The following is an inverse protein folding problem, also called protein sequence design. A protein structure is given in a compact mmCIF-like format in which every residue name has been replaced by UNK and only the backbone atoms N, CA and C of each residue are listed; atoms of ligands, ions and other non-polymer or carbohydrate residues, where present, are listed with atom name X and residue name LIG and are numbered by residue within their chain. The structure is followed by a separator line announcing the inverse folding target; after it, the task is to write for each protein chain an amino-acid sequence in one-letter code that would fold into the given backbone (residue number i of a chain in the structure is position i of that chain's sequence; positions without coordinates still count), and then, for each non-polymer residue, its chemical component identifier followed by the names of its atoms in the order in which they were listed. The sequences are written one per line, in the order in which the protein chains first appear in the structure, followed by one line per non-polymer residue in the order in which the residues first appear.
data_IF_023720762634
#
_entry.id   IF_023720762634
#
_cell.length_a   1.000
_cell.length_b   1.000
_cell.length_c   1.000
_cell.angle_alpha   90.00
_cell.angle_beta   90.00
_cell.angle_gamma   90.00
#
_symmetry.space_group_name_H-M   'P 1'
#
loop_
_entity.id
_entity.type
_entity.pdbx_description
1 polymer ?
#
# COMPACT_ATOMS: atom_id res chain seq x y z
N UNK A 1 -10.69 46.71 -50.38
CA UNK A 1 -11.68 45.81 -49.71
C UNK A 1 -11.30 44.35 -49.48
N UNK A 2 -9.55 44.57 -49.43
CA UNK A 2 -9.53 43.11 -49.07
C UNK A 2 -8.93 42.20 -47.67
N UNK A 3 -9.43 43.35 -46.49
CA UNK A 3 -8.89 43.19 -44.98
C UNK A 3 -10.49 41.94 -44.13
N UNK A 4 -10.95 41.56 -45.10
CA UNK A 4 -12.20 40.88 -44.32
C UNK A 4 -12.40 39.02 -44.75
N UNK A 5 -11.35 38.51 -45.24
CA UNK A 5 -11.26 37.03 -44.98
C UNK A 5 -10.00 36.75 -44.37
N UNK A 6 -9.10 37.71 -44.21
CA UNK A 6 -7.88 37.34 -43.54
C UNK A 6 -8.25 37.03 -42.06
N UNK A 7 -8.92 38.04 -41.56
CA UNK A 7 -8.97 38.32 -40.12
C UNK A 7 -10.01 37.20 -39.57
N UNK A 8 -10.81 36.53 -40.53
CA UNK A 8 -11.86 35.48 -40.22
C UNK A 8 -11.16 33.88 -40.43
N UNK A 9 -10.12 33.76 -40.84
CA UNK A 9 -9.40 32.52 -41.00
C UNK A 9 -8.32 32.99 -40.36
N UNK A 10 -7.94 34.00 -39.74
CA UNK A 10 -6.95 33.66 -38.20
C UNK A 10 -7.69 33.49 -36.92
N UNK A 11 -9.16 33.62 -36.38
CA UNK A 11 -9.58 33.85 -35.42
C UNK A 11 -10.76 31.84 -35.27
N UNK A 12 -10.70 31.63 -36.64
CA UNK A 12 -10.94 30.25 -36.48
C UNK A 12 -9.53 29.18 -36.64
N UNK A 13 -8.37 29.84 -36.38
CA UNK A 13 -7.08 28.61 -36.01
C UNK A 13 -7.59 28.56 -35.05
N UNK A 14 -7.20 29.97 -34.46
CA UNK A 14 -7.16 30.64 -33.05
C UNK A 14 -7.94 29.59 -31.65
N UNK A 15 -8.92 29.70 -32.38
CA UNK A 15 -10.37 28.33 -31.74
C UNK A 15 -10.35 27.49 -32.06
N UNK A 16 -9.52 26.56 -32.53
CA UNK A 16 -9.07 25.21 -33.28
C UNK A 16 -7.83 24.91 -32.39
N UNK A 17 -7.45 25.94 -32.13
CA UNK A 17 -5.87 25.66 -31.29
C UNK A 17 -6.05 25.77 -29.36
N UNK A 18 -7.66 26.97 -29.26
CA UNK A 18 -7.57 26.82 -27.71
C UNK A 18 -8.37 25.74 -27.37
N UNK A 19 -9.00 24.82 -28.44
CA UNK A 19 -9.55 23.55 -28.20
C UNK A 19 -8.79 22.38 -27.63
N UNK A 20 -7.29 22.41 -28.48
CA UNK A 20 -6.51 21.20 -28.59
C UNK A 20 -6.13 21.76 -27.40
N UNK A 21 -5.45 22.84 -26.42
CA UNK A 21 -5.04 23.11 -25.23
C UNK A 21 -6.23 22.30 -24.02
N UNK A 22 -7.27 22.17 -24.16
CA UNK A 22 -8.37 21.74 -23.53
C UNK A 22 -8.06 20.41 -22.87
N UNK A 23 -7.57 19.71 -23.51
CA UNK A 23 -7.21 18.05 -24.04
C UNK A 23 -6.12 17.47 -22.95
N UNK A 24 -4.90 18.51 -22.84
CA UNK A 24 -3.89 17.96 -22.60
C UNK A 24 -4.26 18.38 -20.76
N UNK A 25 -4.97 18.44 -20.09
CA UNK A 25 -4.92 18.23 -18.39
C UNK A 25 -5.58 16.49 -18.39
N UNK A 26 -5.04 15.70 -18.81
CA UNK A 26 -5.16 14.60 -18.51
C UNK A 26 -5.04 13.80 -16.62
N UNK A 27 -5.51 14.42 -15.92
CA UNK A 27 -5.38 13.95 -14.47
C UNK A 27 -4.71 12.34 -14.70
N UNK A 28 -3.79 11.90 -13.91
CA UNK A 28 -3.31 10.43 -13.78
C UNK A 28 -4.34 9.85 -12.95
N UNK A 29 -5.55 10.34 -13.43
CA UNK A 29 -6.89 9.08 -12.93
C UNK A 29 -6.46 7.48 -12.87
N UNK A 30 -6.44 7.41 -11.90
CA UNK A 30 -6.39 5.23 -12.26
C UNK A 30 -7.27 4.59 -13.10
N UNK A 31 -6.42 4.14 -14.43
CA UNK A 31 -7.20 3.21 -15.26
C UNK A 31 -8.71 3.23 -15.30
N UNK A 32 -9.49 3.71 -15.92
CA UNK A 32 -11.08 2.98 -15.82
C UNK A 32 -11.50 1.70 -15.53
N UNK A 33 -11.98 1.02 -14.54
CA UNK A 33 -12.34 0.31 -14.08
C UNK A 33 -11.67 -0.54 -13.45
N UNK A 34 -10.36 0.14 -12.47
CA UNK A 34 -9.68 -0.22 -11.35
C UNK A 34 -10.04 0.01 -10.25
N UNK A 35 -9.65 -1.16 -9.04
CA UNK A 35 -10.21 -0.71 -7.97
C UNK A 35 -9.48 0.15 -7.26
N UNK A 36 -9.90 1.38 -6.72
CA UNK A 36 -8.48 2.38 -6.07
C UNK A 36 -8.44 1.93 -4.75
N UNK A 37 -7.19 1.62 -4.47
CA UNK A 37 -6.73 1.20 -2.69
C UNK A 37 -5.64 2.64 -2.41
N UNK A 38 -5.69 2.62 -0.94
CA UNK A 38 -4.41 3.14 -0.54
C UNK A 38 -3.99 2.14 0.42
N UNK A 39 -2.46 2.63 0.51
CA UNK A 39 -1.74 1.88 1.68
C UNK A 39 -0.82 2.00 2.70
N UNK A 40 -0.75 2.20 3.40
CA UNK A 40 0.29 3.04 4.44
C UNK A 40 1.82 2.70 3.84
N UNK A 41 2.12 2.14 3.68
CA UNK A 41 3.91 1.80 3.26
C UNK A 41 3.66 1.28 2.08
N UNK A 42 4.92 0.93 1.06
CA UNK A 42 5.56 1.19 -0.02
C UNK A 42 5.43 -0.70 -0.18
N UNK A 43 6.02 -1.54 0.82
CA UNK A 43 5.72 -2.85 1.14
C UNK A 43 4.11 -3.25 1.17
N UNK A 44 3.81 -2.73 1.89
CA UNK A 44 1.88 -3.49 1.93
C UNK A 44 1.24 -3.03 0.04
N UNK A 45 1.33 -1.52 -0.71
CA UNK A 45 1.28 -1.28 -1.55
C UNK A 45 1.77 -2.51 -2.55
N UNK A 46 2.82 -2.31 -2.74
CA UNK A 46 3.85 -3.96 -3.36
C UNK A 46 2.79 -5.01 -3.68
N UNK A 47 2.59 -5.61 -2.22
CA UNK A 47 1.35 -7.13 -2.28
C UNK A 47 0.13 -6.55 -3.09
N UNK A 48 0.07 -5.54 -2.39
CA UNK A 48 -1.64 -5.29 -2.87
C UNK A 48 -1.53 -5.41 -4.39
N UNK A 49 -0.48 -4.70 -4.98
CA UNK A 49 0.12 -4.82 -6.63
C UNK A 49 -0.40 -6.44 -7.25
N UNK A 50 0.78 -6.85 -6.41
CA UNK A 50 0.78 -8.17 -6.90
C UNK A 50 -0.53 -9.12 -6.89
N UNK A 51 -0.99 -9.45 -6.02
CA UNK A 51 -2.64 -9.52 -5.66
C UNK A 51 -3.27 -9.00 -6.81
N UNK A 52 -3.28 -7.86 -6.82
CA UNK A 52 -4.70 -6.85 -7.77
C UNK A 52 -4.40 -7.19 -8.62
N UNK A 53 -3.14 -6.99 -9.35
CA UNK A 53 -2.87 -6.56 -10.72
C UNK A 53 -3.56 -5.41 -11.42
N UNK A 54 -3.59 -5.98 -12.50
CA UNK A 54 -4.68 -4.43 -13.40
C UNK A 54 -5.36 -4.29 -12.77
N UNK A 55 -6.71 -4.93 -11.86
CA UNK A 55 -7.71 -4.71 -11.48
C UNK A 55 -7.73 -3.93 -10.33
N UNK A 56 -6.40 -3.22 -9.98
CA UNK A 56 -5.91 -2.16 -8.70
C UNK A 56 -5.51 -1.25 -9.07
N UNK A 57 -5.49 -0.16 -8.36
CA UNK A 57 -5.24 0.92 -8.55
C UNK A 57 -4.56 1.24 -7.12
N UNK A 58 -2.85 1.53 -6.49
CA UNK A 58 -3.14 1.34 -5.15
C UNK A 58 -1.86 2.62 -5.11
N UNK A 59 -2.32 3.60 -3.87
CA UNK A 59 -1.97 4.93 -3.73
C UNK A 59 -1.03 4.33 -2.68
N UNK A 60 0.63 4.76 -1.79
CA UNK A 60 0.96 4.74 -0.79
C UNK A 60 0.76 6.35 -0.41
N UNK A 61 0.54 5.76 0.76
CA UNK A 61 -0.23 7.24 2.02
C UNK A 61 1.18 7.79 2.29
N UNK A 62 2.08 7.18 2.80
CA UNK A 62 4.13 7.41 3.49
C UNK A 62 4.63 7.69 2.56
N UNK A 63 5.01 8.97 1.86
CA UNK A 63 6.31 9.24 0.63
C UNK A 63 7.45 8.37 1.11
N UNK A 64 8.13 7.73 -0.30
CA UNK A 64 9.60 7.14 0.62
C UNK A 64 10.57 8.26 1.17
N UNK A 65 10.90 7.72 1.58
CA UNK A 65 12.01 8.18 2.62
C UNK A 65 11.48 8.90 3.91
N UNK A 66 10.31 8.99 4.04
CA UNK A 66 9.38 9.55 5.42
C UNK A 66 9.22 8.43 6.44
N UNK A 67 9.49 9.01 7.72
CA UNK A 67 9.85 7.96 9.14
C UNK A 67 8.02 7.90 9.47
N UNK A 68 7.36 6.72 9.51
CA UNK A 68 6.56 6.41 9.72
C UNK A 68 6.02 6.30 11.06
N UNK A 69 7.02 6.81 12.02
CA UNK A 69 6.58 6.90 13.05
C UNK A 69 6.21 8.19 13.87
N UNK A 70 6.55 8.97 12.86
CA UNK A 70 5.97 10.71 13.24
C UNK A 70 5.12 11.64 11.39
N UNK A 71 4.95 10.61 10.54
CA UNK A 71 4.56 11.37 9.53
C UNK A 71 3.43 11.62 9.81
N UNK A 72 2.99 13.19 9.01
CA UNK A 72 1.74 13.80 9.13
C UNK A 72 1.24 13.41 7.72
N UNK A 73 0.13 13.39 7.57
CA UNK A 73 -0.76 13.00 6.07
C UNK A 73 -0.63 14.45 5.42
N UNK A 74 -0.14 14.55 4.21
CA UNK A 74 -0.39 15.78 3.39
C UNK A 74 -1.81 16.21 2.71
N UNK A 75 -2.38 17.18 2.73
CA UNK A 75 -4.17 16.98 2.62
C UNK A 75 -4.02 16.27 0.98
N UNK A 76 -3.27 16.60 0.05
CA UNK A 76 -2.89 15.18 -1.28
C UNK A 76 -3.12 14.01 -0.66
N UNK A 77 -2.78 13.55 0.27
CA UNK A 77 -2.59 12.03 0.70
C UNK A 77 -4.12 11.99 1.29
N UNK A 78 -4.74 12.80 2.07
CA UNK A 78 -5.37 12.44 2.30
C UNK A 78 -7.13 12.50 1.39
N UNK A 79 -6.85 13.89 0.43
CA UNK A 79 -7.62 13.39 -0.67
C UNK A 79 -7.31 11.81 -1.66
N UNK A 80 -6.06 11.26 -1.80
CA UNK A 80 -6.06 9.87 -2.08
C UNK A 80 -6.87 8.82 -1.52
N UNK A 81 -6.80 9.40 -0.06
CA UNK A 81 -7.75 8.42 0.97
C UNK A 81 -8.90 8.41 0.06
N UNK A 82 -9.93 9.92 0.64
CA UNK A 82 -10.78 10.00 -0.40
C UNK A 82 -11.81 9.56 -1.45
N UNK A 83 -10.18 9.55 -2.08
CA UNK A 83 -11.06 8.44 -3.30
C UNK A 83 -10.68 7.07 -3.28
N UNK A 84 -10.50 6.41 -2.26
CA UNK A 84 -10.35 5.10 -2.23
C UNK A 84 -11.30 4.35 -1.84
N UNK A 85 -11.37 3.13 -2.33
CA UNK A 85 -12.36 2.02 -1.56
C UNK A 85 -12.17 1.59 -0.53
N UNK A 86 -10.77 1.30 -0.53
CA UNK A 86 -10.51 0.48 1.22
C UNK A 86 -8.56 1.27 1.30
N UNK A 87 -8.55 0.98 2.55
CA UNK A 87 -7.36 1.92 3.40
C UNK A 87 -6.72 0.45 3.93
N UNK A 88 -5.45 -0.01 3.51
CA UNK A 88 -4.71 -1.27 4.21
C UNK A 88 -3.61 -0.16 5.02
N UNK A 89 -4.23 -0.69 6.00
CA UNK A 89 -2.78 0.16 7.00
C UNK A 89 -2.24 -1.06 8.23
N UNK A 90 -1.18 -0.58 8.37
CA UNK A 90 0.02 -1.72 9.25
C UNK A 90 -0.72 -2.37 10.59
N UNK A 91 -1.24 -1.48 11.06
CA UNK A 91 -1.93 -1.45 12.77
C UNK A 91 -1.32 -0.83 13.61
N UNK A 92 -0.16 -0.73 14.19
CA UNK A 92 0.61 -0.46 15.05
C UNK A 92 2.12 1.06 14.50
N UNK A 93 1.75 1.73 13.51
CA UNK A 93 3.06 2.46 13.27
C UNK A 93 2.39 3.56 14.12
N UNK A 94 3.50 4.58 14.50
CA UNK A 94 3.08 5.84 14.83
C UNK A 94 2.34 6.73 14.71
N UNK A 95 1.92 7.21 13.36
CA UNK A 95 1.84 8.14 12.81
C UNK A 95 -0.30 7.02 12.83
N UNK A 96 -0.26 5.84 12.24
CA UNK A 96 -1.54 5.42 12.01
C UNK A 96 -2.40 5.55 13.58
N UNK A 97 -1.37 5.27 14.56
CA UNK A 97 -2.36 5.45 15.81
C UNK A 97 -3.06 6.68 16.32
N UNK A 98 -2.67 7.94 15.91
CA UNK A 98 -2.78 9.30 15.57
C UNK A 98 -4.02 9.52 14.83
N UNK A 99 -3.74 8.96 13.62
CA UNK A 99 -4.61 9.26 12.46
C UNK A 99 -5.41 8.44 12.05
N UNK A 100 -5.60 7.40 12.03
CA UNK A 100 -6.74 6.05 12.21
C UNK A 100 -8.01 6.33 12.38
N UNK A 101 -8.51 6.67 13.51
CA UNK A 101 -9.66 7.51 14.24
C UNK A 101 -10.49 8.80 13.18
N UNK A 102 -9.71 9.79 13.18
CA UNK A 102 -9.49 10.96 12.63
C UNK A 102 -9.92 10.40 11.15
N UNK A 103 -9.09 9.75 10.54
CA UNK A 103 -9.84 9.25 9.19
C UNK A 103 -10.71 8.08 9.06
N UNK A 104 -11.55 7.66 10.37
CA UNK A 104 -12.32 6.61 10.23
C UNK A 104 -13.29 7.84 10.26
N UNK A 105 -13.68 8.88 11.15
CA UNK A 105 -14.69 9.62 11.28
C UNK A 105 -15.13 11.04 9.68
N UNK A 106 -13.75 11.06 9.45
CA UNK A 106 -14.03 12.20 8.11
C UNK A 106 -14.29 11.38 6.98
N UNK A 107 -13.62 10.20 6.86
CA UNK A 107 -14.25 9.15 5.67
C UNK A 107 -15.78 7.92 6.21
N UNK A 108 -16.51 8.26 6.63
CA UNK A 108 -17.10 7.20 6.79
C UNK A 108 -17.32 5.59 5.95
N UNK A 109 -17.28 6.01 5.02
CA UNK A 109 -17.59 4.91 3.28
C UNK A 109 -15.83 4.28 3.63
N UNK A 110 -14.98 4.92 3.41
CA UNK A 110 -13.40 3.72 3.62
C UNK A 110 -13.48 2.82 3.99
N UNK A 111 -13.30 2.12 3.82
CA UNK A 111 -12.67 0.26 4.60
C UNK A 111 -11.79 0.43 5.10
N UNK A 112 -11.58 0.50 6.30
CA UNK A 112 -10.31 0.58 7.07
C UNK A 112 -9.91 -1.05 7.20
N UNK A 113 -8.79 -1.82 6.45
CA UNK A 113 -8.02 -2.82 6.74
C UNK A 113 -7.08 -2.80 7.41
N UNK A 114 -6.74 -3.58 8.76
CA UNK A 114 -5.63 -3.60 9.55
C UNK A 114 -4.96 -5.18 8.99
N UNK A 115 -3.50 -5.00 8.30
CA UNK A 115 -2.79 -6.32 8.60
C UNK A 115 -2.09 -7.28 9.60
N UNK A 116 -2.19 -6.47 10.51
CA UNK A 116 -1.38 -7.34 11.46
C UNK A 116 -2.36 -8.43 12.40
N UNK A 117 -3.71 -8.61 11.84
CA UNK A 117 -4.52 -9.30 12.46
C UNK A 117 -4.22 -10.89 12.43
N UNK A 118 -3.64 -11.23 11.47
CA UNK A 118 -3.29 -12.72 11.40
C UNK A 118 -1.94 -12.54 12.42
N UNK A 119 -1.51 -11.85 13.20
CA UNK A 119 -0.01 -11.77 14.28
C UNK A 119 -0.37 -11.46 15.39
N UNK A 120 -1.69 -11.03 15.62
CA UNK A 120 -1.49 -10.61 16.84
C UNK A 120 -2.10 -11.95 17.97
N UNK A 121 -1.71 -12.48 19.40
CA UNK A 121 -1.61 -13.19 19.96
C UNK A 121 -0.39 -14.17 19.92
N UNK A 122 0.69 -13.87 19.22
CA UNK A 122 1.40 -14.61 19.08
C UNK A 122 2.79 -14.03 19.77
N UNK A 123 2.24 -12.64 20.90
CA UNK A 123 3.65 -12.37 21.73
C UNK A 123 4.64 -12.91 21.84
N UNK A 124 5.50 -12.57 21.59
CA UNK A 124 6.92 -12.58 21.88
C UNK A 124 7.33 -11.66 23.11
N UNK A 125 7.33 -12.55 24.66
CA UNK A 125 7.65 -12.15 26.37
C UNK A 125 9.17 -12.00 25.84
N UNK A 126 9.48 -10.97 25.20
CA UNK A 126 10.59 -9.70 25.29
C UNK A 126 10.74 -9.41 27.25
N UNK A 127 11.17 -9.77 28.18
CA UNK A 127 10.93 -9.97 29.32
C UNK A 127 11.47 -8.76 30.24
N UNK A 128 10.12 -7.76 30.33
CA UNK A 128 10.09 -6.62 31.22
C UNK A 128 9.03 -6.37 31.21
N UNK A 129 8.22 -6.17 32.38
CA UNK A 129 7.02 -6.31 33.11
C UNK A 129 6.04 -5.22 32.66
N UNK A 130 5.73 -5.41 31.40
CA UNK A 130 4.70 -4.25 31.34
C UNK A 130 3.58 -5.09 30.48
N UNK A 131 2.32 -5.21 31.48
CA UNK A 131 1.34 -5.64 30.62
C UNK A 131 0.51 -5.06 28.98
N UNK A 132 1.19 -4.24 28.67
CA UNK A 132 1.00 -3.99 27.32
C UNK A 132 1.85 -4.87 25.78
N UNK A 133 0.80 -5.66 25.65
CA UNK A 133 1.87 -6.37 24.15
C UNK A 133 1.97 -5.33 23.66
N UNK A 134 3.28 -4.86 23.21
CA UNK A 134 3.51 -3.95 21.89
C UNK A 134 4.18 -4.92 21.34
N UNK A 135 3.24 -5.27 20.45
CA UNK A 135 3.50 -5.81 18.98
C UNK A 135 4.78 -5.40 17.99
N UNK A 136 5.88 -5.78 17.79
CA UNK A 136 6.50 -4.94 16.68
C UNK A 136 6.16 -4.52 15.31
N UNK A 137 5.75 -3.04 15.18
CA UNK A 137 5.04 -2.91 14.00
C UNK A 137 5.48 -3.70 12.81
N UNK A 138 7.32 -3.66 12.52
CA UNK A 138 8.06 -3.83 11.52
C UNK A 138 8.02 -5.38 10.81
N UNK A 139 6.31 -6.17 11.26
CA UNK A 139 6.43 -7.65 10.28
C UNK A 139 6.49 -7.94 9.45
N UNK A 140 6.47 -6.67 8.55
CA UNK A 140 6.71 -7.04 6.78
C UNK A 140 8.19 -7.00 6.64
N UNK A 141 9.30 -7.34 7.39
CA UNK A 141 10.57 -7.28 7.40
C UNK A 141 10.82 -9.06 7.58
N UNK A 142 9.53 -9.97 7.91
CA UNK A 142 9.79 -11.37 7.80
C UNK A 142 8.87 -11.86 6.85
N UNK A 143 8.95 -13.02 6.74
CA UNK A 143 8.38 -14.28 6.06
C UNK A 143 7.27 -14.63 6.48
N UNK A 144 7.32 -14.24 7.51
CA UNK A 144 5.90 -15.05 8.12
C UNK A 144 4.78 -13.36 8.33
N UNK A 145 5.61 -12.39 8.85
CA UNK A 145 4.46 -11.08 8.58
C UNK A 145 4.07 -11.30 7.26
N UNK A 146 4.92 -11.09 6.07
CA UNK A 146 4.78 -11.02 4.42
C UNK A 146 3.34 -12.29 4.52
N UNK A 147 3.82 -13.18 4.73
CA UNK A 147 3.04 -14.42 4.68
C UNK A 147 1.24 -14.26 5.43
N UNK A 148 1.20 -13.55 6.51
CA UNK A 148 0.04 -12.99 6.87
C UNK A 148 -1.00 -11.93 6.34
N UNK A 149 0.42 -10.42 6.46
CA UNK A 149 -0.32 -9.63 4.97
C UNK A 149 -1.03 -9.89 3.73
N UNK A 150 -0.05 -11.08 3.64
CA UNK A 150 -0.78 -11.42 2.06
C UNK A 150 -2.25 -12.06 2.14
N UNK A 151 -2.37 -12.96 3.01
CA UNK A 151 -3.57 -13.33 3.57
C UNK A 151 -4.92 -12.58 3.88
N UNK A 152 -4.38 -11.23 4.25
CA UNK A 152 -5.29 -10.21 4.77
C UNK A 152 -6.27 -9.57 4.10
N UNK A 153 -4.80 -8.96 2.50
CA UNK A 153 -5.05 -8.48 1.35
C UNK A 153 -6.22 -9.32 0.14
N UNK A 154 -5.35 -10.57 0.02
CA UNK A 154 -6.91 -11.63 -0.47
C UNK A 154 -7.69 -11.49 0.14
N UNK A 155 -8.26 -11.92 0.83
CA UNK A 155 -9.51 -12.12 2.03
C UNK A 155 -9.80 -10.93 1.63
N UNK A 156 -9.34 -10.16 1.60
CA UNK A 156 -10.07 -8.65 1.50
C UNK A 156 -10.71 -7.85 0.36
N UNK A 157 -9.64 -8.55 -0.73
CA UNK A 157 -9.67 -8.10 -2.27
C UNK A 157 -11.32 -8.94 -2.49
N UNK A 158 -11.12 -10.02 -2.63
CA UNK A 158 -12.19 -11.18 -3.20
C UNK A 158 -14.08 -10.99 -2.23
N UNK A 159 -14.04 -9.94 -0.83
CA UNK A 159 -14.50 -8.88 -0.50
C UNK A 159 -15.09 -7.74 -1.07
N UNK A 160 -14.10 -7.08 -1.38
CA UNK A 160 -14.28 -5.89 -2.55
C UNK A 160 -14.93 -6.24 -3.60
N UNK A 161 -14.52 -6.88 -4.35
CA UNK A 161 -14.99 -7.43 -4.96
C UNK A 161 -14.74 -8.66 -5.62
N UNK A 162 -15.82 -9.41 -5.35
CA UNK A 162 -16.01 -10.61 -5.57
C UNK A 162 -15.97 -11.31 -7.15
N UNK A 163 -16.60 -10.32 -8.15
CA UNK A 163 -16.36 -10.98 -9.35
C UNK A 163 -15.02 -11.66 -10.23
N UNK A 164 -13.71 -10.93 -9.41
CA UNK A 164 -12.67 -11.25 -9.94
C UNK A 164 -11.94 -12.19 -8.68
N UNK A 165 -12.36 -13.12 -8.15
CA UNK A 165 -12.07 -13.96 -6.85
C UNK A 165 -11.16 -15.03 -7.58
N UNK A 166 -11.43 -15.82 -8.98
CA UNK A 166 -10.17 -16.37 -9.42
C UNK A 166 -9.24 -15.56 -9.73
N UNK A 167 -9.39 -14.53 -10.24
CA UNK A 167 -8.20 -14.08 -10.81
C UNK A 167 -7.23 -13.63 -9.31
N UNK A 168 -7.50 -13.29 -8.26
CA UNK A 168 -7.53 -12.69 -7.31
C UNK A 168 -6.64 -14.38 -6.62
N UNK A 169 -7.32 -15.24 -6.51
CA UNK A 169 -6.93 -16.66 -6.06
C UNK A 169 -5.39 -17.16 -6.65
N UNK A 170 -5.87 -16.80 -8.10
CA UNK A 170 -4.50 -17.42 -8.64
C UNK A 170 -3.16 -16.40 -8.70
N UNK A 171 -3.50 -15.17 -8.21
CA UNK A 171 -1.90 -14.38 -8.08
C UNK A 171 -1.83 -14.60 -6.98
N UNK A 172 -2.53 -15.09 -5.30
CA UNK A 172 -2.22 -14.56 -4.39
C UNK A 172 -1.41 -16.25 -4.53
N UNK A 173 -1.75 -17.21 -5.03
CA UNK A 173 -1.05 -18.64 -5.04
C UNK A 173 0.08 -18.12 -5.81
N UNK A 174 0.68 -17.65 -6.90
CA UNK A 174 2.05 -16.88 -6.98
C UNK A 174 2.81 -16.20 -5.71
N UNK A 175 2.24 -15.47 -5.45
CA UNK A 175 2.79 -15.17 -4.34
C UNK A 175 3.18 -15.60 -3.12
N UNK A 176 2.36 -16.57 -2.74
CA UNK A 176 2.80 -17.69 -1.82
C UNK A 176 4.21 -18.44 -2.22
N UNK A 177 3.95 -18.93 -3.50
CA UNK A 177 5.29 -19.38 -4.53
C UNK A 177 6.33 -18.81 -4.53
N UNK A 178 6.65 -17.24 -4.64
CA UNK A 178 7.79 -16.72 -4.49
C UNK A 178 7.85 -16.45 -3.18
N UNK A 179 7.31 -16.72 -2.31
CA UNK A 179 7.42 -16.68 -0.53
C UNK A 179 8.65 -17.50 -0.56
N UNK A 180 8.18 -18.96 -0.92
CA UNK A 180 8.66 -20.10 -0.84
C UNK A 180 9.82 -20.35 -0.87
N UNK A 181 10.13 -19.58 -2.39
CA UNK A 181 11.00 -19.56 -2.84
C UNK A 181 12.12 -19.08 -2.40
N UNK A 182 11.88 -17.82 -2.01
CA UNK A 182 12.71 -16.59 -1.34
C UNK A 182 12.67 -17.24 0.10
N UNK A 183 12.13 -17.81 0.99
CA UNK A 183 12.22 -19.04 2.14
C UNK A 183 13.87 -20.02 2.11
N UNK A 184 13.36 -20.44 0.82
CA UNK A 184 14.36 -21.28 0.60
C UNK A 184 15.84 -20.68 0.58
N UNK A 185 16.17 -19.92 -0.32
CA UNK A 185 17.03 -18.79 -0.93
C UNK A 185 17.79 -18.47 0.53
N UNK A 186 16.74 -17.79 1.26
CA UNK A 186 17.33 -17.10 2.38
C UNK A 186 17.69 -18.45 3.77
N UNK A 187 17.09 -19.53 4.26
CA UNK A 187 17.81 -20.52 4.47
C UNK A 187 19.16 -21.04 4.03
N UNK A 188 19.36 -21.16 2.52
CA UNK A 188 20.64 -21.43 2.31
C UNK A 188 21.90 -20.20 2.08
N UNK A 189 21.31 -19.13 2.73
CA UNK A 189 22.24 -18.12 2.19
C UNK A 189 22.70 -18.06 3.91
N UNK A 190 21.64 -18.42 4.77
CA UNK A 190 22.24 -18.26 6.29
C UNK A 190 22.72 -19.43 6.82
N UNK A 191 22.59 -20.95 6.04
CA UNK A 191 23.07 -21.86 6.60
C UNK A 191 24.31 -22.10 7.33
N UNK A 192 25.62 -21.32 6.75
CA UNK A 192 27.10 -21.28 6.59
C UNK A 192 27.59 -20.11 7.29
N UNK A 193 26.52 -19.50 7.97
CA UNK A 193 27.23 -17.94 8.46
C UNK A 193 27.91 -18.55 9.79
N UNK A 194 28.93 -18.08 10.21
CA UNK A 194 30.12 -18.19 11.18
C UNK A 194 29.21 -17.66 12.62
N UNK A 195 28.01 -16.31 12.48
CA UNK A 195 27.41 -15.93 13.77
C UNK A 195 26.22 -15.79 13.18
N UNK A 196 25.35 -15.69 13.75
CA UNK A 196 23.68 -15.68 13.35
C UNK A 196 23.28 -13.87 14.13
N UNK A 197 23.91 -13.44 14.81
CA UNK A 197 24.16 -12.46 15.41
C UNK A 197 24.30 -10.80 14.99
N UNK A 198 23.63 -9.92 14.80
CA UNK A 198 23.66 -8.72 14.23
C UNK A 198 23.31 -7.71 14.97
N UNK A 199 23.47 -6.90 14.78
CA UNK A 199 23.59 -5.33 15.32
C UNK A 199 23.00 -4.30 14.27
N UNK A 200 21.45 -4.02 15.15
CA UNK A 200 20.70 -2.45 14.69
C UNK A 200 20.49 -1.76 15.53
N UNK A 201 20.65 -0.53 14.78
CA UNK A 201 20.21 0.24 15.29
C UNK A 201 18.65 1.03 15.75
N UNK A 202 18.15 0.56 14.98
CA UNK A 202 16.14 0.87 15.33
C UNK A 202 15.76 -0.48 14.97
N UNK A 203 15.08 -1.21 16.08
CA UNK A 203 14.75 -2.29 16.55
C UNK A 203 13.87 -3.04 15.02
N UNK A 204 14.00 -2.70 13.53
CA UNK A 204 12.90 -2.73 12.55
C UNK A 204 13.14 -4.22 11.81
N UNK A 205 14.30 -5.00 12.40
CA UNK A 205 14.20 -6.43 12.08
C UNK A 205 14.32 -7.56 13.22
N UNK A 206 13.12 -6.97 14.02
CA UNK A 206 13.40 -8.04 14.89
C UNK A 206 12.42 -9.64 14.93
N UNK A 207 11.48 -9.17 13.90
CA UNK A 207 10.73 -10.36 12.87
C UNK A 207 11.51 -11.01 12.16
N UNK A 208 12.51 -10.38 11.88
CA UNK A 208 13.53 -10.84 10.58
C UNK A 208 14.14 -12.12 11.26
N UNK A 209 14.90 -11.93 12.12
CA UNK A 209 15.80 -12.41 13.58
C UNK A 209 15.32 -13.70 13.79
N UNK A 210 14.11 -13.78 13.69
CA UNK A 210 13.35 -15.10 13.82
C UNK A 210 13.20 -16.58 13.12
N UNK A 211 13.43 -16.04 11.48
CA UNK A 211 13.72 -16.76 10.83
C UNK A 211 14.37 -18.36 10.71
#
# INVERSE_FOLDING_TARGET
MILRPLVRSLSSVFIFASLLLYTACREEGGREGTLPLSATIAPAASMIASIGDSLVSVTTLLPQGNNPENYEPTPQAMQALATSRAYFYMGDLGFERSWIERIHSTQPKLQLIRLDRGLRGHAHSHATGSETEVHDPHYWTSLRGLRSMGREIYASLIKLDSTHTDHYTQRYGLLQERLTQLEGKLRELLSDLPSRAFVIYHPSLSEFAEV
#
